data_IF_819978031898
#
_entry.id   IF_819978031898
#
_cell.length_a   1.000
_cell.length_b   1.000
_cell.length_c   1.000
_cell.angle_alpha   90.00
_cell.angle_beta   90.00
_cell.angle_gamma   90.00
#
_symmetry.space_group_name_H-M   'P 1'
#
loop_
_entity.id
_entity.type
_entity.pdbx_description
1 polymer ?
#
# COMPACT_ATOMS: atom_id res chain seq x y z
N UNK A 1 -21.03 -51.64 -11.60
CA UNK A 1 -19.94 -51.02 -10.94
C UNK A 1 -19.73 -50.11 -11.29
N UNK A 2 -20.19 -48.77 -10.57
CA UNK A 2 -19.72 -46.95 -11.18
C UNK A 2 -18.74 -47.08 -9.92
N UNK A 3 -17.89 -46.24 -10.52
CA UNK A 3 -16.58 -45.80 -9.07
C UNK A 3 -17.70 -44.31 -8.79
N UNK A 4 -16.86 -44.36 -7.25
CA UNK A 4 -17.69 -43.58 -6.88
C UNK A 4 -17.40 -41.80 -6.90
N UNK A 5 -18.57 -40.55 -7.63
CA UNK A 5 -17.86 -39.58 -7.78
C UNK A 5 -17.41 -39.39 -6.71
N UNK A 6 -15.90 -38.83 -7.28
CA UNK A 6 -15.20 -37.86 -5.70
C UNK A 6 -15.89 -36.69 -5.96
N UNK A 7 -16.90 -36.61 -4.74
CA UNK A 7 -17.08 -35.09 -4.69
C UNK A 7 -15.73 -34.26 -4.39
N UNK A 8 -15.84 -33.06 -5.39
CA UNK A 8 -15.01 -31.99 -5.23
C UNK A 8 -15.10 -31.39 -4.29
N UNK A 9 -15.34 -31.52 -2.99
CA UNK A 9 -16.01 -30.80 -1.46
C UNK A 9 -14.65 -29.78 -1.81
N UNK A 10 -15.45 -28.44 -1.81
CA UNK A 10 -14.29 -27.25 -1.24
C UNK A 10 -13.19 -27.62 -0.73
N UNK A 11 -12.35 -27.18 -0.83
CA UNK A 11 -10.96 -26.47 -0.44
C UNK A 11 -11.00 -25.19 -1.43
N UNK A 12 -11.46 -24.07 -1.11
CA UNK A 12 -11.01 -22.85 -1.66
C UNK A 12 -10.06 -22.86 -0.72
N UNK A 13 -8.57 -22.83 -0.39
CA UNK A 13 -7.62 -22.43 0.59
C UNK A 13 -8.25 -20.74 0.70
N UNK A 14 -8.48 -20.49 1.24
CA UNK A 14 -8.01 -18.71 1.20
C UNK A 14 -6.30 -18.92 1.10
N UNK A 15 -5.83 -18.50 0.40
CA UNK A 15 -4.49 -18.31 0.04
C UNK A 15 -4.02 -17.21 1.49
N UNK A 16 -3.84 -17.74 2.45
CA UNK A 16 -3.55 -17.00 3.88
C UNK A 16 -2.29 -16.45 2.99
N UNK A 17 -1.61 -16.08 1.95
CA UNK A 17 -0.10 -15.49 1.88
C UNK A 17 -0.51 -14.29 2.69
N UNK A 18 -0.17 -14.37 4.08
CA UNK A 18 -0.21 -12.76 4.80
C UNK A 18 1.16 -12.02 4.26
N UNK A 19 1.51 -11.39 3.37
CA UNK A 19 2.28 -10.49 3.03
C UNK A 19 1.46 -9.16 3.24
N UNK A 20 1.43 -8.50 4.53
CA UNK A 20 0.62 -7.56 4.98
C UNK A 20 0.66 -6.00 3.44
N UNK A 21 -0.47 -6.02 2.63
CA UNK A 21 -0.76 -5.49 1.91
C UNK A 21 -1.41 -3.72 2.45
N UNK A 22 -0.05 -3.48 3.12
CA UNK A 22 -0.50 -2.26 3.67
C UNK A 22 -1.81 -1.52 3.44
N UNK A 23 -2.96 -1.28 4.06
CA UNK A 23 -3.92 -0.64 3.01
C UNK A 23 -3.91 0.81 3.00
N UNK A 24 -4.21 1.05 1.75
CA UNK A 24 -4.02 2.77 1.53
C UNK A 24 -4.01 3.44 2.08
N UNK A 25 -5.93 3.46 2.62
CA UNK A 25 -6.09 4.46 4.11
C UNK A 25 -4.74 4.47 5.06
N UNK A 26 -4.59 3.22 5.50
CA UNK A 26 -3.21 3.54 6.69
C UNK A 26 -2.33 4.38 6.22
N UNK A 27 -2.21 4.00 5.27
CA UNK A 27 -0.56 5.14 4.09
C UNK A 27 -1.20 6.33 4.49
N UNK A 28 -2.30 6.75 3.73
CA UNK A 28 -2.70 8.46 3.51
C UNK A 28 -3.07 8.80 5.35
N UNK A 29 -3.65 8.06 6.18
CA UNK A 29 -3.86 8.32 7.27
C UNK A 29 -2.41 8.66 8.07
N UNK A 30 -1.38 7.86 7.83
CA UNK A 30 0.04 7.86 8.68
C UNK A 30 0.63 9.09 7.91
N UNK A 31 0.05 9.67 6.67
CA UNK A 31 1.26 10.80 5.99
C UNK A 31 -0.15 12.21 6.20
N UNK A 32 -1.14 12.07 6.75
CA UNK A 32 -1.88 13.20 7.26
C UNK A 32 -2.01 13.33 8.66
N UNK A 33 -1.61 12.29 9.31
CA UNK A 33 -0.61 12.62 10.84
C UNK A 33 0.13 12.66 11.14
N UNK A 34 1.37 12.80 10.13
CA UNK A 34 2.54 13.37 10.39
C UNK A 34 2.59 14.75 10.54
N UNK A 35 4.04 14.97 11.72
CA UNK A 35 4.22 16.32 11.60
C UNK A 35 4.18 17.10 10.50
N UNK A 36 4.95 16.83 9.42
CA UNK A 36 4.39 17.85 8.59
C UNK A 36 3.33 16.61 7.21
N UNK A 37 2.91 16.89 6.22
CA UNK A 37 2.10 16.81 5.46
C UNK A 37 2.85 15.93 4.08
N UNK A 38 4.33 15.46 4.27
CA UNK A 38 5.18 15.34 3.58
C UNK A 38 5.94 14.54 4.09
N UNK A 39 6.23 13.34 3.76
CA UNK A 39 7.15 11.74 4.52
C UNK A 39 8.23 11.38 3.47
N UNK A 40 9.13 10.68 4.17
CA UNK A 40 9.80 10.03 3.11
C UNK A 40 9.67 8.26 3.58
N UNK A 41 10.24 7.55 1.90
CA UNK A 41 10.08 5.98 2.34
C UNK A 41 10.05 5.91 3.74
N UNK A 42 11.13 6.23 4.23
CA UNK A 42 12.03 5.64 5.76
C UNK A 42 10.85 5.97 6.89
N UNK A 43 10.40 6.71 6.49
CA UNK A 43 9.44 7.40 7.90
C UNK A 43 8.41 6.51 8.01
N UNK A 44 7.03 5.77 6.54
CA UNK A 44 6.36 4.98 6.32
C UNK A 44 6.84 3.39 6.62
N UNK A 45 8.07 3.23 6.17
CA UNK A 45 8.56 1.79 6.19
C UNK A 45 8.95 1.63 8.00
N UNK A 46 9.68 2.37 8.83
CA UNK A 46 10.07 2.41 10.03
C UNK A 46 8.56 2.59 10.86
N UNK A 47 7.00 3.03 10.43
CA UNK A 47 5.96 3.32 10.96
C UNK A 47 5.27 1.93 10.87
N UNK A 48 5.58 1.07 9.93
CA UNK A 48 5.17 -0.31 9.42
C UNK A 48 5.25 -1.36 9.51
N UNK A 49 6.61 -0.96 10.49
CA UNK A 49 7.70 -2.39 10.03
C UNK A 49 7.91 -3.02 8.84
N UNK A 50 8.39 -2.60 7.49
CA UNK A 50 7.93 -3.22 6.19
C UNK A 50 9.93 -3.28 5.94
N UNK A 51 10.35 -3.86 5.01
CA UNK A 51 11.47 -3.21 4.26
C UNK A 51 11.39 -1.95 3.29
N UNK A 52 12.29 -1.34 3.23
CA UNK A 52 11.98 -0.05 2.48
C UNK A 52 12.27 -0.31 1.15
N UNK A 53 12.14 -0.86 0.42
CA UNK A 53 12.04 -1.55 -1.23
C UNK A 53 10.66 -2.01 -1.67
N UNK A 54 10.29 -2.56 -0.15
CA UNK A 54 8.78 -3.04 -0.53
C UNK A 54 7.60 -1.88 0.04
N UNK A 55 8.13 -1.05 1.00
CA UNK A 55 7.08 0.36 0.83
C UNK A 55 7.40 1.60 -0.36
N UNK A 56 8.67 1.18 -0.81
CA UNK A 56 9.23 2.19 -2.37
C UNK A 56 7.71 1.83 -3.02
N UNK A 57 8.21 0.20 -3.31
CA UNK A 57 7.12 -0.59 -4.42
C UNK A 57 6.10 -0.27 -4.55
N UNK A 58 5.24 -0.29 -3.08
CA UNK A 58 3.95 0.28 -2.70
C UNK A 58 3.41 2.00 -2.71
N UNK A 59 4.09 2.61 -2.26
CA UNK A 59 4.17 3.65 -2.70
C UNK A 59 4.24 4.43 -4.04
N UNK A 60 4.98 3.57 -4.98
CA UNK A 60 4.47 4.14 -6.38
C UNK A 60 3.74 3.27 -7.25
N UNK A 61 3.34 2.15 -6.81
CA UNK A 61 1.78 1.67 -7.31
C UNK A 61 0.61 2.71 -6.72
N UNK A 62 0.62 3.43 -5.51
CA UNK A 62 -0.12 4.49 -4.87
C UNK A 62 0.13 5.70 -5.82
N UNK A 63 1.04 6.21 -6.60
CA UNK A 63 1.13 7.55 -7.24
C UNK A 63 0.36 6.75 -8.38
N UNK A 64 0.81 5.99 -9.15
CA UNK A 64 0.35 5.43 -10.54
C UNK A 64 -1.30 5.31 -10.39
N UNK A 65 -1.68 5.34 -9.45
CA UNK A 65 -3.08 4.68 -8.98
C UNK A 65 -4.19 6.44 -8.58
N UNK A 66 -3.02 7.73 -8.45
CA UNK A 66 -3.21 8.98 -8.23
C UNK A 66 -3.52 9.51 -6.92
N UNK A 67 -3.43 8.48 -5.93
CA UNK A 67 -3.72 8.28 -4.41
C UNK A 67 -2.65 8.95 -4.34
N UNK A 68 -1.38 9.27 -4.25
CA UNK A 68 0.01 10.06 -3.67
C UNK A 68 0.61 10.38 -4.95
N UNK A 69 1.28 11.79 -4.62
CA UNK A 69 1.94 12.04 -5.21
C UNK A 69 3.87 12.26 -4.67
N UNK A 70 4.53 11.84 -5.45
CA UNK A 70 6.35 12.16 -5.34
C UNK A 70 7.06 12.91 -5.62
N UNK A 71 7.38 13.29 -5.07
CA UNK A 71 8.98 13.88 -5.36
C UNK A 71 10.44 13.76 -5.13
N UNK A 72 11.61 13.44 -6.21
CA UNK A 72 12.64 13.17 -6.22
C UNK A 72 13.65 14.19 -5.64
N UNK A 73 14.16 14.13 -4.32
CA UNK A 73 15.09 15.31 -3.60
C UNK A 73 16.53 14.46 -4.03
N UNK A 74 16.99 15.23 -4.97
CA UNK A 74 19.04 14.90 -5.29
C UNK A 74 18.98 14.43 -4.36
N UNK A 75 19.97 13.00 -4.19
CA UNK A 75 20.56 12.48 -3.43
C UNK A 75 20.15 12.42 -2.07
N UNK A 76 18.77 12.63 -1.36
CA UNK A 76 17.79 12.35 -0.27
C UNK A 76 16.69 11.82 -0.36
N UNK A 77 16.40 11.06 -1.35
CA UNK A 77 15.80 10.15 -1.40
C UNK A 77 14.24 10.38 -2.26
N UNK A 78 13.22 10.08 -2.01
CA UNK A 78 11.79 10.20 -2.53
C UNK A 78 10.49 10.87 -1.41
N UNK A 79 10.27 12.08 -1.60
CA UNK A 79 9.02 12.38 -0.51
C UNK A 79 7.87 12.49 -1.20
N UNK A 80 6.98 11.79 -0.28
CA UNK A 80 5.34 11.60 -0.60
C UNK A 80 4.45 12.29 0.08
N UNK A 81 3.33 12.59 -1.14
CA UNK A 81 2.53 13.19 0.35
C UNK A 81 1.02 12.96 -0.53
N UNK A 82 -0.16 13.35 0.28
CA UNK A 82 -1.50 12.65 -0.12
C UNK A 82 -1.86 13.47 -1.45
N UNK A 83 -2.78 13.05 -2.65
CA UNK A 83 -2.52 14.12 -3.93
C UNK A 83 -3.98 14.95 -3.52
N UNK A 84 -3.54 16.21 -4.22
CA UNK A 84 -4.79 17.01 -4.08
C UNK A 84 -6.11 16.56 -4.88
N UNK A 85 -5.69 15.93 -5.66
CA UNK A 85 -6.58 15.48 -6.85
C UNK A 85 -7.95 14.15 -6.51
N UNK A 86 -7.47 13.74 -5.10
CA UNK A 86 -8.51 12.65 -4.56
C UNK A 86 -9.65 13.16 -3.49
N UNK A 87 -8.95 14.80 -3.36
CA UNK A 87 -10.25 15.60 -2.69
C UNK A 87 -10.74 16.09 -3.12
N UNK A 88 -11.49 15.87 -4.66
CA UNK A 88 -12.21 16.78 -5.23
C UNK A 88 -13.69 15.61 -5.68
N UNK A 89 -13.41 14.07 -5.58
CA UNK A 89 -14.42 13.42 -5.52
C UNK A 89 -15.51 13.47 -4.73
N UNK A 90 -15.54 13.66 -3.44
CA UNK A 90 -16.26 13.65 -2.07
C UNK A 90 -17.01 15.45 -2.10
N UNK A 91 -17.01 16.09 -2.64
CA UNK A 91 -18.19 17.28 -2.99
C UNK A 91 -18.74 17.06 -3.87
#
# INVERSE_FOLDING_TARGET
MDPPERSDESTEIPDCTSESAIPTTAIVDAIRHAPEPVVNTGYLAERFDVPLGAMYARLESLTDAGVLEHMEVRQRGHLWWQSLATELDEF
#
